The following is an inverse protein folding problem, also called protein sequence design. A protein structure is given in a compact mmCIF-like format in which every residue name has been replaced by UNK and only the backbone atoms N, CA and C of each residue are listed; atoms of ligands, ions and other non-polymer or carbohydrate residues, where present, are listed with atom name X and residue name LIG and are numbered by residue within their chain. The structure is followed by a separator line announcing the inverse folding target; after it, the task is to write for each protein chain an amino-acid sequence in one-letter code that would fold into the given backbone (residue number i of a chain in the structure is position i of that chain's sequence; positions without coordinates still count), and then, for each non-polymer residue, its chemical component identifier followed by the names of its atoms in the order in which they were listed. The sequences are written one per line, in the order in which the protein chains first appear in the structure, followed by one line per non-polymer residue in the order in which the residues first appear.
data_IF_763621585928
#
_entry.id   IF_763621585928
#
_cell.length_a   1.000
_cell.length_b   1.000
_cell.length_c   1.000
_cell.angle_alpha   90.00
_cell.angle_beta   90.00
_cell.angle_gamma   90.00
#
_symmetry.space_group_name_H-M   'P 1'
#
loop_
_entity.id
_entity.type
_entity.pdbx_description
1 polymer ?
#
# COMPACT_ATOMS: atom_id res chain seq x y z
N UNK A 1 16.97 -10.05 -6.16
CA UNK A 1 15.81 -11.27 -4.87
C UNK A 1 14.44 -11.38 -5.98
N UNK A 2 13.47 -12.12 -6.02
CA UNK A 2 12.88 -12.76 -6.96
C UNK A 2 11.68 -11.99 -5.73
N UNK A 3 10.74 -10.99 -6.32
CA UNK A 3 9.48 -10.80 -5.95
C UNK A 3 8.66 -11.90 -5.22
N UNK A 4 8.02 -11.87 -4.28
CA UNK A 4 7.46 -12.72 -3.52
C UNK A 4 5.67 -12.46 -3.99
N UNK A 5 5.81 -11.06 -4.25
CA UNK A 5 4.26 -10.66 -5.26
C UNK A 5 5.07 -9.25 -5.88
N UNK A 6 4.05 -9.73 -7.49
CA UNK A 6 4.40 -7.90 -8.08
C UNK A 6 3.17 -8.00 -9.01
N UNK A 7 2.55 -6.61 -9.08
CA UNK A 7 1.65 -6.44 -10.05
C UNK A 7 2.14 -4.80 -11.04
N UNK A 8 1.12 -4.63 -11.29
CA UNK A 8 1.57 -2.99 -11.95
C UNK A 8 1.26 -1.96 -10.86
N UNK A 9 1.26 -2.20 -9.84
CA UNK A 9 1.13 -0.95 -8.64
C UNK A 9 2.31 -1.27 -7.45
N UNK A 10 2.60 -2.63 -6.99
CA UNK A 10 3.33 -3.01 -6.22
C UNK A 10 4.39 -4.34 -6.87
N UNK A 11 5.31 -3.80 -5.90
CA UNK A 11 6.37 -5.07 -5.96
C UNK A 11 6.51 -5.72 -4.27
N UNK A 12 6.92 -6.37 -4.35
CA UNK A 12 7.09 -6.79 -2.72
C UNK A 12 8.31 -8.42 -2.68
N UNK A 13 9.18 -7.32 -2.25
CA UNK A 13 10.10 -8.58 -1.92
C UNK A 13 10.32 -8.65 -0.20
N UNK A 14 11.60 -9.48 0.48
CA UNK A 14 11.72 -9.60 1.08
C UNK A 14 12.32 -8.22 2.25
N UNK A 15 12.48 -8.00 1.65
CA UNK A 15 13.39 -5.77 2.00
C UNK A 15 12.50 -5.02 1.99
N UNK A 16 12.08 -4.78 0.73
CA UNK A 16 11.15 -3.73 0.24
C UNK A 16 9.92 -4.21 -0.76
N UNK A 17 9.04 -2.76 -0.11
CA UNK A 17 8.26 -2.52 -1.23
C UNK A 17 8.04 -1.60 -2.09
N UNK A 18 7.81 -2.19 -3.66
CA UNK A 18 8.15 -0.85 -4.06
C UNK A 18 6.53 -0.37 -4.67
N UNK A 19 6.17 0.63 -4.53
CA UNK A 19 4.80 1.40 -5.29
C UNK A 19 5.56 2.07 -6.44
N UNK A 20 5.00 1.51 -7.33
CA UNK A 20 5.27 2.25 -8.99
C UNK A 20 4.91 3.60 -9.01
N UNK A 21 3.49 3.68 -9.12
CA UNK A 21 3.32 4.94 -9.17
C UNK A 21 2.84 5.86 -8.43
N UNK A 22 3.83 6.22 -7.44
CA UNK A 22 3.82 6.78 -5.89
C UNK A 22 3.64 8.43 -6.26
N UNK A 23 4.59 8.82 -6.94
CA UNK A 23 4.86 10.44 -7.19
C UNK A 23 3.85 11.21 -8.54
N UNK A 24 2.36 11.92 -8.19
CA UNK A 24 1.72 12.19 -8.95
C UNK A 24 2.38 13.62 -9.29
N UNK A 25 2.19 14.06 -10.94
CA UNK A 25 2.02 13.43 -11.68
C UNK A 25 2.89 13.13 -12.31
N UNK A 26 4.36 13.09 -11.87
CA UNK A 26 5.84 12.11 -12.83
C UNK A 26 5.78 11.16 -12.73
N UNK A 27 4.05 10.23 -12.13
CA UNK A 27 4.57 8.68 -11.91
C UNK A 27 6.19 7.90 -11.52
N UNK A 28 6.44 8.40 -10.37
CA UNK A 28 8.26 8.09 -9.70
C UNK A 28 7.62 6.90 -8.78
N UNK A 29 8.70 6.35 -8.86
CA UNK A 29 8.21 4.80 -8.02
C UNK A 29 8.73 5.35 -6.31
N UNK A 30 8.04 4.61 -5.15
CA UNK A 30 8.58 5.00 -3.90
C UNK A 30 9.28 3.70 -3.80
N UNK A 31 10.16 3.71 -2.64
CA UNK A 31 10.74 2.31 -2.07
C UNK A 31 10.56 2.41 -0.88
N UNK A 32 9.82 1.12 -0.28
CA UNK A 32 10.13 1.33 1.26
C UNK A 32 10.22 -0.02 2.18
N UNK A 33 11.39 0.40 3.01
CA UNK A 33 12.10 -1.07 3.36
C UNK A 33 10.79 -1.62 4.53
N UNK A 34 10.66 -2.86 4.45
CA UNK A 34 10.20 -3.29 5.34
C UNK A 34 10.47 -2.70 7.14
N UNK A 35 11.59 -2.82 7.55
CA UNK A 35 12.03 -2.25 8.56
C UNK A 35 11.27 -1.23 8.49
N UNK A 36 11.20 -0.58 7.93
CA UNK A 36 10.82 1.19 8.18
C UNK A 36 9.36 1.09 8.28
N UNK A 37 8.25 -0.22 7.80
CA UNK A 37 7.11 -0.40 8.01
C UNK A 37 6.95 -0.68 9.36
N UNK A 38 5.85 0.35 10.32
CA UNK A 38 5.40 -0.22 11.80
C UNK A 38 4.28 -1.34 11.76
N UNK A 39 2.96 -1.31 11.26
CA UNK A 39 1.92 -1.50 10.73
C UNK A 39 1.68 -1.14 9.89
N UNK A 40 1.24 -2.36 9.09
CA UNK A 40 -0.55 -2.43 8.62
C UNK A 40 -1.13 -2.49 9.01
N UNK A 41 -2.76 -1.79 8.47
CA UNK A 41 -3.93 -1.77 8.62
C UNK A 41 -4.79 -2.77 7.37
N UNK A 42 -5.39 -3.44 6.88
CA UNK A 42 -6.40 -3.88 5.82
C UNK A 42 -7.44 -3.25 6.42
N UNK A 43 -8.78 -2.76 5.18
CA UNK A 43 -9.91 -2.23 5.11
C UNK A 43 -10.52 -2.43 4.00
N UNK A 44 -11.74 -2.49 4.11
CA UNK A 44 -12.59 -2.72 3.52
C UNK A 44 -12.88 -1.00 2.53
N UNK A 45 -12.86 -1.45 1.54
CA UNK A 45 -12.93 -0.58 -0.05
C UNK A 45 -14.31 0.04 0.16
N UNK A 46 -14.32 1.19 1.59
CA UNK A 46 -15.39 2.10 1.52
C UNK A 46 -15.08 4.00 1.21
N UNK A 47 -16.09 4.45 0.88
CA UNK A 47 -16.01 5.59 0.16
C UNK A 47 -15.03 7.02 1.37
N UNK A 48 -15.00 6.11 2.91
CA UNK A 48 -14.25 6.89 4.03
C UNK A 48 -13.34 6.29 3.92
N UNK A 49 -12.76 4.79 3.77
CA UNK A 49 -11.29 4.50 3.34
C UNK A 49 -10.83 4.94 2.16
N UNK A 50 -10.98 5.45 1.24
CA UNK A 50 -10.59 5.77 -0.10
C UNK A 50 -10.91 5.16 -0.98
N UNK A 51 -11.94 4.17 -1.17
CA UNK A 51 -12.57 3.87 -2.53
C UNK A 51 -12.71 4.16 -3.37
N UNK A 52 -12.83 5.92 -4.16
CA UNK A 52 -12.65 6.77 -5.18
C UNK A 52 -10.87 7.27 -5.22
N UNK A 53 -10.20 7.22 -4.30
CA UNK A 53 -9.21 8.38 -3.75
C UNK A 53 -8.19 7.78 -5.11
N UNK A 54 -8.25 8.45 -6.31
CA UNK A 54 -7.31 7.22 -7.31
C UNK A 54 -5.75 7.66 -7.10
N UNK A 55 -5.69 9.34 -6.18
CA UNK A 55 -3.84 9.48 -5.75
C UNK A 55 -3.99 10.33 -4.94
N UNK A 56 -3.07 10.58 -4.23
CA UNK A 56 -2.71 11.82 -3.61
C UNK A 56 -3.79 11.51 -2.08
N UNK A 57 -3.95 12.51 -1.40
CA UNK A 57 -4.57 12.59 0.09
C UNK A 57 -5.54 13.07 0.26
N UNK A 58 -6.79 12.69 1.08
CA UNK A 58 -7.75 13.12 1.44
C UNK A 58 -7.58 14.00 3.02
N UNK A 59 -7.44 13.39 3.92
CA UNK A 59 -7.07 14.11 4.84
C UNK A 59 -5.47 14.26 5.54
N UNK A 60 -4.61 14.59 4.66
CA UNK A 60 -3.42 14.85 4.92
C UNK A 60 -2.44 14.10 6.04
N UNK A 61 -3.10 12.94 6.14
CA UNK A 61 -1.98 12.06 7.27
C UNK A 61 -1.89 10.91 5.97
N UNK A 62 -2.29 10.05 5.01
CA UNK A 62 -2.66 9.29 4.06
C UNK A 62 -2.50 9.49 2.73
N UNK A 63 -1.35 9.23 2.30
CA UNK A 63 -1.26 9.56 0.42
C UNK A 63 -1.24 8.37 0.17
N UNK A 64 -2.09 8.16 -1.45
CA UNK A 64 -2.47 6.97 -2.12
C UNK A 64 -1.54 7.21 -3.40
N UNK A 65 -1.20 6.23 -3.69
CA UNK A 65 0.02 6.06 -5.20
C UNK A 65 -1.29 6.28 -6.05
N UNK A 66 -1.09 5.98 -7.59
CA UNK A 66 -1.87 6.38 -8.22
C UNK A 66 -2.83 5.06 -8.68
N UNK A 67 -3.74 4.96 -8.39
CA UNK A 67 -4.24 3.77 -9.38
C UNK A 67 -6.15 4.14 -9.76
N UNK A 68 -6.33 4.15 -10.76
CA UNK A 68 -7.57 4.35 -11.57
C UNK A 68 -8.48 3.68 -11.62
N UNK A 69 -8.24 1.96 -10.81
CA UNK A 69 -8.81 1.33 -11.14
C UNK A 69 -9.22 0.84 -9.38
N UNK A 70 -8.93 1.53 -8.53
CA UNK A 70 -8.70 1.57 -6.81
C UNK A 70 -10.49 1.48 -6.78
N UNK A 71 -11.47 2.14 -7.62
CA UNK A 71 -13.19 1.36 -7.11
C UNK A 71 -13.45 0.29 -7.14
N UNK A 72 -12.77 -0.65 -7.76
CA UNK A 72 -13.14 -2.35 -8.15
C UNK A 72 -11.75 -3.05 -7.23
N UNK A 73 -11.08 -2.34 -6.47
CA UNK A 73 -9.84 -3.35 -5.57
C UNK A 73 -11.01 -4.15 -4.30
N UNK A 74 -10.42 -4.96 -4.04
CA UNK A 74 -11.37 -5.62 -3.07
C UNK A 74 -10.79 -5.10 -1.43
N UNK A 75 -9.83 -4.76 -1.27
CA UNK A 75 -9.46 -4.02 -0.02
C UNK A 75 -8.24 -2.97 0.23
N UNK A 76 -7.90 -2.40 0.67
CA UNK A 76 -6.83 -0.91 0.94
C UNK A 76 -6.31 -1.42 2.13
N UNK A 77 -4.66 -1.08 2.20
CA UNK A 77 -3.76 -1.00 3.68
C UNK A 77 -3.21 0.09 3.63
N UNK A 78 -3.04 0.42 4.67
CA UNK A 78 -2.53 1.41 4.92
C UNK A 78 -1.38 0.97 6.09
N UNK A 79 -0.10 1.84 5.41
CA UNK A 79 1.12 0.97 6.11
C UNK A 79 1.20 2.73 6.77
N UNK A 80 1.48 2.56 8.28
CA UNK A 80 2.41 3.57 9.17
C UNK A 80 3.64 3.29 9.00
N UNK A 81 4.22 4.53 9.07
CA UNK A 81 5.90 4.19 8.89
C UNK A 81 6.76 4.65 9.64
N UNK A 82 7.64 4.44 10.81
CA UNK A 82 8.71 4.97 11.73
C UNK A 82 8.86 5.99 11.12
N UNK A 83 9.54 6.63 10.66
CA UNK A 83 10.39 7.50 10.07
C UNK A 83 9.68 8.81 9.53
N UNK A 84 8.16 8.92 9.17
CA UNK A 84 7.32 9.70 8.64
C UNK A 84 6.24 10.38 9.05
N UNK A 85 6.20 11.29 9.11
CA UNK A 85 4.49 11.97 9.28
C UNK A 85 3.20 11.10 7.91
N UNK A 86 3.48 10.86 6.81
CA UNK A 86 2.52 10.70 6.35
C UNK A 86 2.61 8.57 5.93
N UNK A 87 1.73 8.19 6.41
CA UNK A 87 1.06 7.03 5.86
C UNK A 87 0.76 6.58 4.68
N UNK A 88 0.91 5.64 4.06
CA UNK A 88 0.95 4.64 2.65
C UNK A 88 -0.42 4.35 2.83
N UNK A 89 -1.26 4.97 1.96
CA UNK A 89 -2.45 3.74 1.56
C UNK A 89 -2.47 3.34 0.04
N UNK A 90 -2.32 2.10 -0.07
CA UNK A 90 -1.91 1.31 -1.67
C UNK A 90 -3.09 -0.12 -1.72
N UNK A 91 -3.34 -0.32 -2.93
CA UNK A 91 -3.89 -1.17 -3.13
C UNK A 91 -3.67 -2.34 -3.90
N UNK A 92 -3.92 -3.35 -4.55
CA UNK A 92 -2.88 -4.36 -5.28
C UNK A 92 -3.90 -5.26 -6.32
N UNK A 93 -3.75 -5.70 -7.05
CA UNK A 93 -4.63 -6.43 -8.32
C UNK A 93 -4.93 -7.98 -6.90
N UNK A 94 -4.58 -8.40 -6.22
CA UNK A 94 -4.58 -10.00 -5.37
C UNK A 94 -4.64 -9.60 -3.60
N UNK A 95 -5.89 -9.07 -3.23
CA UNK A 95 -5.77 -8.45 -2.05
C UNK A 95 -5.20 -9.90 -0.93
N UNK A 96 -6.09 -10.91 -1.22
CA UNK A 96 -5.72 -12.21 -0.07
C UNK A 96 -4.66 -12.52 0.19
N UNK A 97 -3.95 -12.86 -1.41
CA UNK A 97 -2.39 -13.25 -1.95
C UNK A 97 -1.39 -11.78 -1.00
N UNK A 98 -1.51 -10.42 -1.09
CA UNK A 98 -1.04 -9.99 -0.58
C UNK A 98 -1.07 -9.90 1.06
N UNK A 99 -2.06 -10.22 1.63
CA UNK A 99 -2.69 -9.58 2.96
C UNK A 99 -1.80 -10.88 3.78
N UNK A 100 -2.04 -12.24 3.26
CA UNK A 100 -1.02 -13.40 3.39
C UNK A 100 0.36 -13.55 3.49
N UNK A 101 0.98 -12.41 2.59
CA UNK A 101 2.68 -12.38 2.47
C UNK A 101 2.78 -11.13 3.63
N UNK A 102 1.91 -10.11 3.68
CA UNK A 102 2.38 -8.74 5.19
C UNK A 102 1.90 -9.16 6.62
N UNK A 103 1.19 -10.50 6.66
CA UNK A 103 0.82 -11.82 7.63
C UNK A 103 1.75 -12.33 7.82
N UNK A 104 2.65 -13.06 7.25
CA UNK A 104 3.96 -14.01 7.45
C UNK A 104 5.05 -12.80 7.94
N UNK A 105 4.91 -11.76 7.77
CA UNK A 105 6.39 -10.67 7.69
C UNK A 105 5.95 -9.88 8.64
N UNK A 106 5.06 -10.06 9.59
CA UNK A 106 4.44 -9.53 10.82
C UNK A 106 4.16 -8.14 10.32
N UNK A 107 3.85 -7.76 9.43
CA UNK A 107 3.54 -6.48 9.42
C UNK A 107 1.95 -6.01 9.75
N UNK A 108 0.69 -7.01 9.61
CA UNK A 108 -0.41 -7.21 10.11
C UNK A 108 -0.44 -7.93 11.35
N UNK A 109 -1.35 -6.95 12.23
CA UNK A 109 -1.47 -7.88 13.23
C UNK A 109 -2.83 -8.09 13.40
N UNK A 110 -2.92 -9.57 13.56
CA UNK A 110 -4.68 -9.95 14.23
C UNK A 110 -4.69 -9.15 15.27
N UNK A 111 -6.00 -8.60 15.49
CA UNK A 111 -7.02 -8.27 16.71
C UNK A 111 -7.38 -9.27 17.08
#
# INVERSE_FOLDING_TARGET
MEPTYTDELVSITDTDITFFKYYFPTFKKKVVKIDNIENIVVLEPTLLNGKWRIHGTGNFKVWFPCDTNRPNRDRIFIATLKNQWIDIGFTVKNGDMVEKILSSKNLINKI
#
